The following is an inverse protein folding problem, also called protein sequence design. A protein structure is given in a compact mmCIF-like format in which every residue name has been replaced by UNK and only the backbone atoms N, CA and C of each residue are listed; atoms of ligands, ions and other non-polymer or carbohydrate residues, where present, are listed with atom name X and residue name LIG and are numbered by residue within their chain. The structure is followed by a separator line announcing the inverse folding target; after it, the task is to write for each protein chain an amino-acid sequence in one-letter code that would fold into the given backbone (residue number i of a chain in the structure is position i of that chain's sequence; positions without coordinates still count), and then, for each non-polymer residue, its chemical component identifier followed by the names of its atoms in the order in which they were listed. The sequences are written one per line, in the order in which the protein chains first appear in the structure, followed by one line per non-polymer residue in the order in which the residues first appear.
data_IF_617618618987
#
_entry.id   IF_617618618987
#
_cell.length_a   1.000
_cell.length_b   1.000
_cell.length_c   1.000
_cell.angle_alpha   90.00
_cell.angle_beta   90.00
_cell.angle_gamma   90.00
#
_symmetry.space_group_name_H-M   'P 1'
#
loop_
_entity.id
_entity.type
_entity.pdbx_description
1 polymer ?
#
# COMPACT_ATOMS: atom_id res chain seq x y z
N UNK A 1 17.34 -15.86 23.08
CA UNK A 1 16.12 -15.37 24.01
C UNK A 1 15.03 -14.72 23.24
N UNK A 2 13.70 -15.16 23.36
CA UNK A 2 12.75 -14.52 23.21
C UNK A 2 12.41 -13.16 24.63
N UNK A 3 12.64 -11.78 24.48
CA UNK A 3 12.76 -10.77 24.93
C UNK A 3 10.88 -10.86 25.28
N UNK A 4 10.65 -11.00 26.17
CA UNK A 4 9.00 -10.42 26.57
C UNK A 4 8.43 -8.90 26.29
N UNK A 5 7.39 -9.01 25.29
CA UNK A 5 6.70 -7.91 24.44
C UNK A 5 6.71 -7.01 25.61
N UNK A 6 7.68 -5.59 25.87
CA UNK A 6 7.49 -4.76 26.58
C UNK A 6 5.87 -4.36 26.67
N UNK A 7 5.34 -4.38 27.61
CA UNK A 7 4.11 -4.20 28.14
C UNK A 7 4.30 -2.45 27.18
N UNK A 8 3.75 -1.98 26.38
CA UNK A 8 3.52 -0.18 26.00
C UNK A 8 3.07 0.28 27.33
N UNK A 9 3.80 0.69 27.99
CA UNK A 9 3.24 1.36 29.05
C UNK A 9 2.65 2.41 29.11
N UNK A 10 2.34 3.42 27.20
CA UNK A 10 1.65 4.09 26.76
C UNK A 10 0.60 4.35 26.19
N UNK A 11 0.36 3.27 25.85
CA UNK A 11 -1.23 2.80 25.42
C UNK A 11 -1.03 3.60 23.96
N UNK A 12 -0.07 3.26 23.65
CA UNK A 12 0.04 3.85 21.80
C UNK A 12 0.68 2.61 21.20
N UNK A 13 -0.14 2.44 19.81
CA UNK A 13 0.66 1.19 18.96
C UNK A 13 0.33 1.79 17.37
N UNK A 14 1.38 2.12 16.44
CA UNK A 14 1.19 2.23 15.54
C UNK A 14 2.10 0.75 14.49
N UNK A 15 1.45 0.69 13.22
CA UNK A 15 1.75 -0.98 13.04
C UNK A 15 0.72 -0.69 11.16
N UNK A 16 1.88 -1.43 10.27
CA UNK A 16 1.15 -1.60 9.00
C UNK A 16 0.73 -3.18 8.86
N UNK A 17 -0.10 -3.35 8.72
CA UNK A 17 -0.33 -4.73 8.30
C UNK A 17 -0.14 -5.08 6.57
N UNK A 18 0.64 -5.90 6.50
CA UNK A 18 1.27 -6.21 5.17
C UNK A 18 -0.35 -7.24 4.34
N UNK A 19 -0.52 -7.29 3.67
CA UNK A 19 -1.20 -8.27 2.33
C UNK A 19 -0.71 -8.75 1.33
N UNK A 20 -0.16 -9.73 1.71
CA UNK A 20 1.00 -10.20 0.73
C UNK A 20 -0.08 -11.10 -0.40
N UNK A 21 0.30 -11.09 -1.59
CA UNK A 21 -0.38 -12.11 -2.82
C UNK A 21 1.35 -12.52 -3.65
N UNK A 22 1.56 -13.26 -4.25
CA UNK A 22 2.79 -13.99 -4.82
C UNK A 22 2.00 -14.28 -5.99
N UNK A 23 2.82 -13.78 -6.52
CA UNK A 23 3.02 -14.40 -8.59
C UNK A 23 4.34 -15.02 -8.91
N UNK A 24 3.96 -16.22 -9.16
CA UNK A 24 5.27 -16.65 -9.69
C UNK A 24 5.04 -16.56 -11.15
N UNK A 25 5.05 -15.33 -12.01
CA UNK A 25 5.10 -14.85 -13.11
C UNK A 25 5.76 -15.22 -13.48
N UNK A 26 5.40 -15.84 -15.55
CA UNK A 26 6.75 -15.95 -16.29
C UNK A 26 7.30 -15.17 -16.71
N UNK A 27 6.49 -13.87 -17.24
CA UNK A 27 7.12 -12.92 -17.89
C UNK A 27 7.26 -11.25 -17.03
N UNK A 28 8.02 -10.43 -17.86
CA UNK A 28 7.59 -9.28 -16.88
C UNK A 28 6.34 -8.47 -16.66
N UNK A 29 6.02 -7.80 -15.38
CA UNK A 29 5.38 -6.92 -15.52
C UNK A 29 5.93 -5.40 -15.87
N UNK A 30 4.70 -4.41 -16.43
CA UNK A 30 5.09 -3.71 -17.27
C UNK A 30 4.04 -2.83 -16.37
N UNK A 31 4.89 -1.60 -16.08
CA UNK A 31 4.01 -0.49 -15.10
C UNK A 31 4.02 1.00 -16.28
N UNK A 32 2.34 1.25 -16.48
CA UNK A 32 2.11 2.49 -17.76
C UNK A 32 1.22 3.34 -17.30
N UNK A 33 1.85 4.32 -17.58
CA UNK A 33 1.19 5.79 -17.21
C UNK A 33 1.39 6.33 -16.06
N UNK A 34 2.74 6.80 -15.62
CA UNK A 34 3.06 7.73 -14.37
C UNK A 34 1.61 8.61 -14.45
N UNK A 35 1.42 8.78 -12.98
CA UNK A 35 0.56 9.89 -12.84
C UNK A 35 1.28 10.75 -11.29
N UNK A 36 1.13 11.59 -11.74
CA UNK A 36 1.18 12.82 -10.37
C UNK A 36 -0.12 12.57 -9.75
N UNK A 37 -0.60 12.23 -7.98
CA UNK A 37 -0.94 12.42 -7.28
C UNK A 37 -2.48 13.00 -7.86
N UNK A 38 -3.56 12.69 -7.56
CA UNK A 38 -4.73 13.22 -8.42
C UNK A 38 -5.22 14.09 -6.93
N UNK A 39 -5.65 15.17 -7.29
CA UNK A 39 -5.66 16.78 -6.48
C UNK A 39 -6.84 16.36 -5.95
N UNK A 40 -8.09 15.57 -6.23
CA UNK A 40 -9.37 14.92 -5.55
C UNK A 40 -9.03 13.67 -4.80
N UNK A 41 -8.20 13.12 -4.73
CA UNK A 41 -7.69 11.95 -3.81
C UNK A 41 -7.27 12.15 -2.74
N UNK A 42 -7.60 11.83 -1.15
CA UNK A 42 -7.26 11.75 -0.14
C UNK A 42 -6.69 10.85 0.18
N UNK A 43 -5.66 10.23 1.29
CA UNK A 43 -4.88 9.62 1.76
C UNK A 43 -5.31 8.66 1.93
N UNK A 44 -6.40 8.65 2.94
CA UNK A 44 -7.91 7.57 3.10
C UNK A 44 -8.27 7.03 2.17
N UNK A 45 -8.28 7.36 0.79
CA UNK A 45 -8.68 6.86 -0.40
C UNK A 45 -7.55 5.59 -0.67
N UNK A 46 -6.29 6.16 -0.80
CA UNK A 46 -4.85 5.24 -1.14
C UNK A 46 -4.60 4.35 -0.31
N UNK A 47 -4.66 4.52 1.16
CA UNK A 47 -4.13 3.71 1.79
C UNK A 47 -5.25 3.78 3.09
N UNK A 48 -5.79 2.02 3.12
CA UNK A 48 -6.45 2.16 4.28
C UNK A 48 -5.85 2.35 5.69
N UNK A 49 -6.69 2.65 6.79
CA UNK A 49 -6.22 2.44 8.10
C UNK A 49 -7.29 2.58 8.82
N UNK A 50 -7.12 2.44 10.12
CA UNK A 50 -8.00 2.62 11.05
C UNK A 50 -7.11 3.33 12.30
N UNK A 51 -8.05 3.97 12.99
CA UNK A 51 -8.07 4.85 14.03
C UNK A 51 -8.60 4.55 15.31
N UNK A 52 -8.28 4.45 16.55
CA UNK A 52 -8.78 4.18 17.90
C UNK A 52 -8.11 5.38 18.65
N UNK A 53 -8.58 6.41 19.36
CA UNK A 53 -10.55 5.86 19.43
C UNK A 53 -10.58 7.20 17.88
N UNK A 54 -11.80 6.61 17.78
CA UNK A 54 -12.84 6.68 16.62
C UNK A 54 -12.27 8.40 16.15
N UNK A 55 -12.95 9.11 15.42
CA UNK A 55 -12.86 10.64 14.58
C UNK A 55 -14.17 11.11 15.59
N UNK A 56 -13.70 12.26 16.23
CA UNK A 56 -14.41 13.40 16.49
C UNK A 56 -14.39 13.48 18.27
N UNK A 57 -13.84 12.35 18.80
CA UNK A 57 -13.90 12.50 20.18
C UNK A 57 -11.98 13.11 20.61
N UNK A 58 -12.14 14.20 22.11
CA UNK A 58 -11.19 14.60 22.35
C UNK A 58 -10.23 13.65 22.52
N UNK A 59 -10.43 12.61 22.42
CA UNK A 59 -9.07 11.65 22.71
C UNK A 59 -8.18 11.27 21.15
N UNK A 60 -8.78 11.63 20.17
CA UNK A 60 -8.81 11.76 18.72
C UNK A 60 -7.54 12.55 18.18
N UNK A 61 -7.59 13.93 19.10
CA UNK A 61 -6.80 14.71 18.66
C UNK A 61 -5.47 14.76 18.00
N UNK A 62 -4.80 13.58 18.07
CA UNK A 62 -3.56 13.30 17.70
C UNK A 62 -3.45 13.34 16.26
N UNK A 63 -4.31 12.74 16.21
CA UNK A 63 -4.69 12.42 13.96
C UNK A 63 -4.56 13.90 13.38
N UNK A 64 -5.43 15.05 13.82
CA UNK A 64 -4.90 16.54 12.95
C UNK A 64 -4.42 17.11 13.22
N UNK A 65 -2.61 16.24 14.18
CA UNK A 65 -1.47 16.92 14.26
C UNK A 65 -0.25 16.17 13.92
N UNK A 66 -0.78 14.93 12.87
CA UNK A 66 0.37 14.17 12.05
C UNK A 66 -0.56 13.99 10.84
N UNK A 67 0.21 14.76 9.80
CA UNK A 67 0.09 14.58 8.53
C UNK A 67 0.50 13.37 7.66
N UNK A 68 -0.27 12.37 7.77
CA UNK A 68 -0.15 10.69 7.36
C UNK A 68 0.84 10.79 6.37
N UNK A 69 -0.11 11.72 5.27
CA UNK A 69 0.58 11.73 3.85
C UNK A 69 2.25 11.93 3.98
N UNK A 70 3.05 12.72 4.81
CA UNK A 70 3.77 13.21 5.09
C UNK A 70 4.89 12.58 5.68
N UNK A 71 4.36 11.89 6.45
CA UNK A 71 5.11 11.05 7.84
C UNK A 71 5.25 9.47 7.22
N UNK A 72 4.06 9.40 6.04
CA UNK A 72 4.61 7.99 5.21
C UNK A 72 5.86 8.16 3.77
N UNK A 73 5.76 9.74 3.58
CA UNK A 73 6.52 10.06 2.61
C UNK A 73 5.95 9.78 1.23
N UNK A 74 4.86 10.08 1.15
CA UNK A 74 4.29 10.16 0.00
C UNK A 74 4.22 10.97 -1.13
N UNK A 75 4.30 11.52 -0.73
CA UNK A 75 5.07 12.82 -2.14
C UNK A 75 6.06 12.49 -2.60
N UNK A 76 6.90 11.16 -2.97
CA UNK A 76 7.72 10.93 -3.53
C UNK A 76 7.78 10.28 -4.25
N UNK A 77 5.96 9.33 -4.14
CA UNK A 77 6.05 8.28 -5.21
C UNK A 77 5.62 7.95 -6.32
N UNK A 78 5.60 7.37 -7.17
CA UNK A 78 5.79 7.35 -8.45
C UNK A 78 4.61 6.23 -8.45
N UNK A 79 3.28 6.89 -8.77
CA UNK A 79 2.25 6.44 -9.42
C UNK A 79 1.62 5.49 -10.14
N UNK A 80 1.42 4.62 -11.05
CA UNK A 80 0.71 4.21 -12.22
C UNK A 80 -0.42 3.86 -12.41
N UNK A 81 -1.20 4.43 -13.42
CA UNK A 81 -2.55 3.52 -13.38
C UNK A 81 -2.59 2.24 -14.22
N UNK A 82 -2.02 1.70 -14.82
CA UNK A 82 -2.27 0.74 -16.01
C UNK A 82 -1.17 -0.09 -15.63
N UNK A 83 -0.88 -1.51 -15.38
CA UNK A 83 0.03 -2.36 -15.97
C UNK A 83 -0.83 -3.60 -17.21
N UNK A 84 0.76 -3.99 -17.65
CA UNK A 84 0.49 -5.43 -18.97
C UNK A 84 1.43 -5.93 -18.23
N UNK A 85 1.05 -7.68 -18.48
CA UNK A 85 1.58 -8.24 -18.25
C UNK A 85 1.96 -9.55 -19.82
N UNK A 86 2.49 -10.23 -19.87
CA UNK A 86 2.72 -11.59 -20.96
C UNK A 86 2.73 -12.38 -20.94
N UNK A 87 1.75 -13.42 -21.98
CA UNK A 87 1.84 -15.00 -21.85
C UNK A 87 2.30 -15.46 -23.23
N UNK A 88 2.66 -16.90 -23.56
CA UNK A 88 3.17 -17.17 -24.50
C UNK A 88 1.89 -17.66 -25.28
N UNK A 89 1.83 -16.86 -26.53
CA UNK A 89 0.36 -18.19 -27.54
C UNK A 89 0.77 -19.54 -27.57
N UNK A 90 0.09 -20.15 -27.21
CA UNK A 90 0.29 -21.89 -27.02
C UNK A 90 0.84 -21.95 -28.71
N UNK A 91 0.37 -21.27 -29.90
CA UNK A 91 0.45 -21.82 -31.66
C UNK A 91 1.87 -21.21 -32.18
N UNK A 92 2.37 -19.91 -31.61
CA UNK A 92 3.32 -19.53 -32.29
C UNK A 92 4.85 -19.22 -31.32
N UNK A 93 4.66 -19.45 -30.28
CA UNK A 93 5.85 -18.57 -29.54
C UNK A 93 5.99 -17.60 -29.52
N UNK A 94 5.07 -16.48 -29.28
CA UNK A 94 4.97 -15.23 -29.67
C UNK A 94 4.66 -14.76 -28.13
N UNK A 95 5.01 -13.84 -27.69
CA UNK A 95 4.55 -13.07 -27.02
C UNK A 95 3.09 -11.87 -26.90
N UNK A 96 2.40 -12.31 -26.17
CA UNK A 96 1.06 -11.12 -26.37
C UNK A 96 1.05 -11.03 -25.16
N UNK A 97 0.87 -9.40 -25.26
CA UNK A 97 0.45 -8.63 -24.30
C UNK A 97 -1.09 -9.14 -23.62
N UNK A 98 -1.43 -9.15 -22.36
CA UNK A 98 -2.68 -10.19 -21.85
C UNK A 98 -2.51 -9.66 -20.13
N UNK A 99 -3.79 -9.07 -20.25
CA UNK A 99 -4.14 -8.89 -18.41
C UNK A 99 -4.73 -10.17 -17.72
N UNK A 100 -3.59 -11.30 -17.71
CA UNK A 100 -4.23 -12.09 -16.92
C UNK A 100 -5.17 -11.80 -15.70
N UNK A 101 -5.94 -12.10 -15.60
CA UNK A 101 -7.41 -12.16 -14.86
C UNK A 101 -7.22 -12.70 -13.24
N UNK A 102 -5.90 -13.39 -13.46
CA UNK A 102 -5.10 -13.99 -12.20
C UNK A 102 -4.39 -12.49 -11.42
N UNK A 103 -4.30 -11.60 -11.76
CA UNK A 103 -3.71 -10.17 -11.28
C UNK A 103 -4.85 -9.41 -10.98
N UNK A 104 -5.73 -9.24 -11.17
CA UNK A 104 -7.04 -8.33 -11.12
C UNK A 104 -7.79 -9.29 -9.65
N UNK A 105 -7.66 -10.24 -10.29
CA UNK A 105 -8.52 -11.27 -9.24
C UNK A 105 -8.00 -11.10 -7.82
N UNK A 106 -6.28 -11.36 -7.97
CA UNK A 106 -5.18 -10.80 -6.39
C UNK A 106 -5.51 -9.64 -6.22
N UNK A 107 -5.52 -8.34 -7.01
CA UNK A 107 -6.04 -7.26 -6.21
C UNK A 107 -7.25 -6.96 -5.72
N UNK A 108 -8.29 -7.65 -6.24
CA UNK A 108 -9.86 -7.84 -5.69
C UNK A 108 -9.67 -8.31 -4.36
N UNK A 109 -8.87 -9.38 -4.08
CA UNK A 109 -9.12 -10.48 -3.50
C UNK A 109 -8.47 -9.64 -1.70
N UNK A 110 -7.32 -9.08 -2.07
CA UNK A 110 -6.13 -8.34 -1.25
C UNK A 110 -7.69 -6.99 -0.80
N UNK A 111 -7.76 -6.29 -1.57
CA UNK A 111 -8.86 -5.38 -1.22
C UNK A 111 -10.15 -5.54 -0.99
N UNK A 112 -10.61 -6.74 -0.95
CA UNK A 112 -11.59 -7.60 0.03
C UNK A 112 -11.69 -8.07 1.52
N UNK A 113 -10.16 -8.60 1.70
CA UNK A 113 -9.56 -8.35 3.14
C UNK A 113 -9.52 -7.64 3.58
N UNK A 114 -8.80 -6.60 2.90
CA UNK A 114 -8.62 -5.18 3.80
C UNK A 114 -9.88 -4.61 4.09
N UNK A 115 -10.73 -4.22 3.64
CA UNK A 115 -12.73 -3.67 3.67
C UNK A 115 -12.79 -4.59 4.69
N UNK A 116 -12.55 -6.30 4.58
CA UNK A 116 -13.30 -7.00 5.99
C UNK A 116 -12.53 -6.85 7.22
N UNK A 117 -11.75 -6.65 6.91
CA UNK A 117 -10.94 -6.16 8.39
C UNK A 117 -10.90 -5.25 9.06
N UNK A 118 -11.07 -3.61 8.43
CA UNK A 118 -11.44 -2.61 8.89
C UNK A 118 -12.71 -2.16 8.84
N UNK A 119 -13.72 -3.06 8.29
CA UNK A 119 -14.82 -2.95 9.03
C UNK A 119 -15.13 -3.23 10.50
N UNK A 120 -14.31 -4.42 10.65
CA UNK A 120 -14.22 -5.35 12.05
C UNK A 120 -14.32 -4.22 12.97
N UNK A 121 -13.27 -2.91 13.00
CA UNK A 121 -13.14 -2.16 14.27
C UNK A 121 -14.08 -0.73 14.27
N UNK A 122 -14.95 -0.96 13.61
CA UNK A 122 -16.30 -0.02 13.55
C UNK A 122 -17.09 -0.04 14.92
N UNK A 123 -16.41 -1.12 15.77
CA UNK A 123 -17.36 -1.29 17.38
C UNK A 123 -15.67 -1.11 18.20
N UNK A 124 -15.00 -0.13 18.25
CA UNK A 124 -14.09 0.00 19.28
C UNK A 124 -14.29 -0.08 20.71
N UNK A 125 -13.27 -1.20 21.10
CA UNK A 125 -13.69 -1.12 22.90
C UNK A 125 -12.98 -0.12 23.22
N UNK A 126 -13.87 0.74 24.58
CA UNK A 126 -13.01 1.97 25.21
C UNK A 126 -12.32 1.54 25.97
N UNK A 127 -10.95 0.85 25.89
CA UNK A 127 -9.45 0.41 26.01
C UNK A 127 -8.91 1.43 26.52
N UNK A 128 -8.65 2.68 26.11
CA UNK A 128 -7.53 4.06 26.18
C UNK A 128 -6.60 3.76 25.00
N UNK A 129 -6.60 3.26 24.33
CA UNK A 129 -5.18 2.93 23.10
C UNK A 129 -5.60 3.92 22.25
N UNK A 130 -4.50 4.48 21.40
CA UNK A 130 -4.16 5.24 20.54
C UNK A 130 -3.69 4.40 19.72
N UNK A 131 -4.41 3.91 18.36
CA UNK A 131 -3.98 2.88 17.92
C UNK A 131 -3.61 3.72 16.47
N UNK A 132 -3.13 3.12 15.71
CA UNK A 132 -3.11 4.10 13.84
C UNK A 132 -2.55 2.31 13.12
N UNK A 133 -3.53 1.89 12.62
CA UNK A 133 -3.12 0.74 11.96
C UNK A 133 -3.23 0.55 10.22
N UNK A 134 -2.18 0.43 9.74
CA UNK A 134 -2.41 1.04 8.14
C UNK A 134 -2.41 -0.58 7.57
N UNK A 135 -2.86 -0.79 6.74
CA UNK A 135 -3.54 -2.06 5.86
C UNK A 135 -3.12 -1.75 4.33
N UNK A 136 -1.50 -2.36 4.04
CA UNK A 136 -0.89 -2.12 3.12
C UNK A 136 -0.43 -3.48 2.10
N UNK A 137 -1.84 -3.54 0.87
CA UNK A 137 -1.27 -4.49 -0.30
C UNK A 137 0.05 -4.45 -0.77
N UNK A 138 0.73 -6.03 -0.92
CA UNK A 138 1.88 -6.08 -2.20
C UNK A 138 1.51 -6.63 -2.73
N UNK A 139 1.89 -6.54 -3.55
CA UNK A 139 1.99 -7.78 -4.67
C UNK A 139 3.56 -8.42 -5.64
N UNK A 140 3.89 -9.69 -4.61
CA UNK A 140 5.52 -9.87 -4.92
C UNK A 140 5.10 -10.49 -6.08
N UNK A 141 6.20 -10.36 -6.98
CA UNK A 141 6.00 -11.08 -8.64
C UNK A 141 7.49 -11.55 -8.55
N UNK A 142 8.16 -12.40 -9.27
CA UNK A 142 9.35 -13.10 -9.38
C UNK A 142 9.95 -12.89 -10.17
N UNK A 143 10.09 -12.24 -11.27
CA UNK A 143 10.52 -11.78 -12.59
C UNK A 143 10.27 -10.19 -12.45
N UNK A 144 11.15 -9.71 -14.00
CA UNK A 144 11.16 -8.16 -13.55
C UNK A 144 10.00 -7.79 -13.93
N UNK A 145 9.99 -6.17 -12.96
CA UNK A 145 9.35 -5.26 -12.58
C UNK A 145 9.85 -4.02 -13.53
N UNK A 146 8.94 -3.78 -14.82
CA UNK A 146 9.77 -2.31 -15.36
C UNK A 146 8.26 -1.46 -15.39
N UNK A 147 8.76 -0.21 -15.64
CA UNK A 147 7.77 0.91 -16.28
C UNK A 147 8.09 1.82 -17.12
N UNK A 148 7.36 2.18 -17.79
CA UNK A 148 7.53 3.15 -19.16
C UNK A 148 7.44 4.46 -18.82
N UNK A 149 8.73 4.83 -19.01
CA UNK A 149 8.67 6.27 -19.23
C UNK A 149 8.95 7.19 -20.37
N UNK A 150 8.63 8.13 -20.21
CA UNK A 150 8.97 9.35 -21.60
C UNK A 150 10.67 9.90 -21.63
N UNK A 151 11.03 9.30 -22.12
CA UNK A 151 12.54 10.33 -22.21
C UNK A 151 12.89 11.83 -22.60
N UNK A 152 13.69 12.49 -22.59
CA UNK A 152 14.22 13.79 -22.77
C UNK A 152 13.54 13.95 -24.00
N UNK A 153 13.45 12.98 -25.18
CA UNK A 153 13.12 13.31 -26.64
C UNK A 153 11.88 13.00 -27.20
N UNK A 154 11.24 12.77 -25.96
CA UNK A 154 9.63 12.56 -26.14
C UNK A 154 9.36 10.78 -26.70
N UNK A 155 10.65 9.57 -26.82
CA UNK A 155 10.31 8.60 -27.00
C UNK A 155 10.19 7.63 -25.65
N UNK A 156 9.70 6.35 -26.01
CA UNK A 156 9.05 5.46 -24.62
C UNK A 156 10.27 4.60 -24.44
N UNK A 157 10.41 4.68 -23.10
CA UNK A 157 11.55 3.07 -22.84
C UNK A 157 11.34 2.45 -21.60
N UNK A 158 11.52 1.41 -21.45
CA UNK A 158 11.26 0.65 -20.17
C UNK A 158 12.51 0.55 -19.43
N UNK A 159 12.30 1.21 -18.46
CA UNK A 159 13.51 1.11 -17.34
C UNK A 159 12.52 0.16 -16.23
N UNK A 160 13.56 -0.87 -15.87
CA UNK A 160 13.67 -1.62 -15.02
C UNK A 160 13.80 -1.13 -13.60
N UNK A 161 12.83 -1.25 -12.13
CA UNK A 161 12.79 -1.23 -11.25
C UNK A 161 12.63 -2.48 -10.05
N UNK A 162 12.82 -1.94 -8.90
CA UNK A 162 12.07 -3.54 -7.96
C UNK A 162 11.17 -2.98 -7.08
N UNK A 163 10.58 -1.74 -7.00
CA UNK A 163 8.88 -1.31 -6.80
C UNK A 163 8.62 -0.22 -7.28
N UNK A 164 7.35 -0.35 -7.62
CA UNK A 164 6.16 0.91 -7.88
C UNK A 164 4.99 0.51 -7.36
N UNK A 165 3.84 1.55 -7.38
CA UNK A 165 3.16 1.53 -6.93
C UNK A 165 2.06 1.23 -8.07
N UNK A 166 0.97 0.72 -7.94
CA UNK A 166 0.37 0.82 -8.91
C UNK A 166 -1.57 1.76 -8.45
N UNK A 167 -1.57 2.29 -8.61
CA UNK A 167 -3.37 2.83 -8.62
C UNK A 167 -4.00 2.03 -8.91
N UNK A 168 -5.09 1.39 -8.34
CA UNK A 168 -6.45 -0.04 -8.58
C UNK A 168 -7.23 0.73 -8.64
N UNK A 169 -8.41 1.16 -9.36
CA UNK A 169 -9.19 2.10 -9.13
C UNK A 169 -10.45 0.56 -8.77
N UNK A 170 -11.63 0.32 -8.05
CA UNK A 170 -12.62 -0.74 -7.57
C UNK A 170 -13.64 0.26 -7.37
N UNK A 171 -14.65 -0.64 -6.98
CA UNK A 171 -16.27 -0.08 -6.29
C UNK A 171 -15.94 -0.74 -5.14
N UNK A 172 -16.88 0.09 -4.10
CA UNK A 172 -17.10 -0.28 -2.86
C UNK A 172 -18.40 0.04 -2.53
N UNK A 173 -19.39 -0.58 -2.56
CA UNK A 173 -20.63 -0.04 -2.40
C UNK A 173 -21.33 0.72 -3.11
N UNK A 174 -20.71 0.63 -4.44
CA UNK A 174 -21.40 1.19 -5.48
C UNK A 174 -20.60 2.96 -5.94
N UNK A 175 -19.90 2.57 -4.78
CA UNK A 175 -18.78 3.82 -4.77
C UNK A 175 -17.54 3.99 -5.66
N UNK A 176 -17.66 4.37 -6.56
CA UNK A 176 -15.67 4.31 -7.18
C UNK A 176 -14.72 5.10 -6.12
N UNK A 177 -13.97 4.14 -5.93
CA UNK A 177 -12.66 4.38 -5.08
C UNK A 177 -11.38 3.77 -6.08
N UNK A 178 -10.76 3.85 -5.02
CA UNK A 178 -9.15 3.20 -5.79
C UNK A 178 -7.66 2.86 -4.35
N UNK A 179 -6.81 2.05 -4.37
CA UNK A 179 -6.14 1.91 -3.12
C UNK A 179 -4.88 1.88 -4.25
N UNK A 180 -3.64 2.51 -2.96
CA UNK A 180 -2.80 1.55 -3.93
C UNK A 180 -1.87 0.64 -3.67
N UNK A 181 -1.87 -0.39 -5.07
CA UNK A 181 -0.79 -1.83 -4.54
C UNK A 181 0.45 -1.73 -4.96
N UNK A 182 1.89 -1.57 -3.46
CA UNK A 182 2.92 -1.93 -4.25
C UNK A 182 3.16 -3.35 -5.19
N UNK A 183 3.72 -2.71 -5.95
CA UNK A 183 4.22 -4.45 -6.76
C UNK A 183 5.85 -4.50 -6.35
N UNK A 184 6.61 -5.35 -6.22
CA UNK A 184 7.61 -5.69 -5.87
C UNK A 184 8.42 -6.92 -6.38
N UNK A 185 9.91 -7.02 -6.63
CA UNK A 185 10.30 -7.81 -6.46
C UNK A 185 10.76 -8.85 -5.70
N UNK A 186 10.96 -10.21 -5.53
CA UNK A 186 11.12 -10.66 -4.61
C UNK A 186 12.58 -10.18 -3.73
N UNK A 187 13.42 -9.95 -4.42
CA UNK A 187 14.57 -8.92 -3.83
C UNK A 187 14.01 -7.88 -3.11
N UNK A 188 12.83 -6.96 -3.26
CA UNK A 188 13.01 -5.64 -2.98
C UNK A 188 11.65 -6.29 -1.64
N UNK A 189 11.26 -7.22 -1.54
CA UNK A 189 10.25 -7.44 -0.13
C UNK A 189 10.93 -6.78 1.07
N UNK A 190 11.89 -7.37 1.69
CA UNK A 190 12.52 -7.02 2.82
C UNK A 190 12.79 -5.46 2.78
N UNK A 191 13.33 -4.83 1.92
CA UNK A 191 14.03 -3.77 1.93
C UNK A 191 12.37 -2.64 2.29
N UNK A 192 11.35 -2.94 1.39
CA UNK A 192 9.85 -2.56 1.80
C UNK A 192 9.52 -2.50 2.85
N UNK A 193 9.43 -3.70 3.30
CA UNK A 193 8.79 -3.93 5.16
C UNK A 193 9.52 -3.48 5.74
N UNK A 194 11.09 -3.21 5.95
CA UNK A 194 11.93 -2.70 6.91
C UNK A 194 11.48 -1.07 7.25
N UNK A 195 11.58 -0.83 5.80
CA UNK A 195 11.64 0.68 5.60
C UNK A 195 9.97 1.10 6.20
N UNK A 196 9.08 0.64 6.26
CA UNK A 196 7.13 0.69 6.34
C UNK A 196 7.44 0.52 7.84
N UNK A 197 8.45 -0.51 8.56
CA UNK A 197 8.24 -0.46 9.74
C UNK A 197 9.10 0.69 10.70
N UNK A 198 9.92 0.99 9.88
CA UNK A 198 11.00 2.51 10.60
C UNK A 198 9.95 3.71 10.53
N UNK A 199 9.09 3.98 9.13
CA UNK A 199 7.67 4.78 9.33
C UNK A 199 6.96 4.48 10.61
N UNK A 200 6.64 3.34 10.77
CA UNK A 200 5.46 2.94 11.96
C UNK A 200 6.15 3.53 13.00
N UNK A 201 7.52 3.29 13.65
CA UNK A 201 8.11 3.75 14.49
C UNK A 201 8.19 5.34 14.74
N UNK A 202 8.42 5.63 13.75
CA UNK A 202 8.59 6.85 13.79
C UNK A 202 7.39 8.29 14.11
N UNK A 203 6.26 7.57 13.41
CA UNK A 203 4.81 8.03 13.90
C UNK A 203 4.55 7.47 15.45
N UNK A 204 4.69 6.23 15.50
CA UNK A 204 4.75 5.99 16.85
C UNK A 204 5.14 7.11 17.70
N UNK A 205 6.56 7.29 17.87
CA UNK A 205 7.39 8.10 18.54
C UNK A 205 6.81 9.63 18.62
N UNK A 206 6.04 10.00 17.38
CA UNK A 206 5.34 11.36 17.46
C UNK A 206 3.74 11.41 17.93
N UNK A 207 3.25 10.51 17.89
CA UNK A 207 1.72 9.89 18.68
C UNK A 207 2.39 9.53 20.15
N UNK A 208 2.83 8.86 20.87
CA UNK A 208 3.60 9.17 21.94
C UNK A 208 4.18 10.60 22.40
N UNK A 209 4.98 11.06 22.18
CA UNK A 209 4.91 12.74 22.09
C UNK A 209 3.87 13.87 22.68
N UNK A 210 2.96 13.57 21.65
CA UNK A 210 1.62 14.19 21.81
C UNK A 210 0.56 13.98 22.96
N UNK A 211 1.11 12.35 23.36
CA UNK A 211 0.01 11.83 24.70
C UNK A 211 0.58 12.46 25.94
N UNK A 212 1.75 12.34 26.23
CA UNK A 212 2.73 13.05 26.99
C UNK A 212 1.93 14.36 27.24
N UNK A 213 1.18 14.59 29.35
CA UNK A 213 0.42 15.32 29.69
C UNK A 213 1.64 17.03 29.71
#
# INVERSE_FOLDING_TARGET
EYSEPKLHKEKVAVKTHFILEVKNNSFPVVLITERSSSPNMMFEDYQRYIVTPPFGGEAAHFYNQIDLYQEKKWENLKIYSQYCSFTLKKSKKELMAFHPDEFHDSFLKMIEYINAEVSRWDDPDDDKYWRLFFYQPILVIKNDLMILKENQNGEYDLQPVNQAKLEFNYFQDDTPTSILIDIVTEEALLELLYREIELDNIIESKIVSLKKP
#
